data_IF_560073503074
#
_entry.id   IF_560073503074
#
_cell.length_a   1.000
_cell.length_b   1.000
_cell.length_c   1.000
_cell.angle_alpha   90.00
_cell.angle_beta   90.00
_cell.angle_gamma   90.00
#
_symmetry.space_group_name_H-M   'P 1'
#
loop_
_entity.id
_entity.type
_entity.pdbx_description
1 polymer ?
#
# COMPACT_ATOMS: atom_id res chain seq x y z
N UNK A 1 -9.33 -18.27 23.34
CA UNK A 1 -8.75 -17.65 22.76
C UNK A 1 -9.07 -16.13 23.57
N UNK A 2 -8.69 -15.93 25.07
CA UNK A 2 -8.42 -14.15 25.58
C UNK A 2 -7.94 -14.71 27.18
N UNK A 3 -6.99 -14.10 27.22
CA UNK A 3 -6.17 -13.04 28.27
C UNK A 3 -5.45 -12.02 27.70
N UNK A 4 -5.82 -11.26 28.40
CA UNK A 4 -5.62 -10.11 28.36
C UNK A 4 -5.33 -9.29 29.30
N UNK A 5 -3.64 -8.47 30.07
CA UNK A 5 -3.70 -7.80 31.03
C UNK A 5 -3.77 -6.31 30.36
N UNK A 6 -4.64 -5.45 31.73
CA UNK A 6 -4.66 -3.81 31.69
C UNK A 6 -3.76 -3.21 32.09
N UNK A 7 -2.68 -2.72 31.45
CA UNK A 7 -1.82 -1.67 31.41
C UNK A 7 -2.64 -0.11 31.97
N UNK A 8 -2.82 -0.03 33.32
CA UNK A 8 -2.38 1.11 33.92
C UNK A 8 -1.59 1.86 33.83
N UNK A 9 -1.35 2.85 33.54
CA UNK A 9 -0.20 3.72 34.42
C UNK A 9 -0.03 4.39 35.55
N UNK A 10 1.41 4.27 35.87
CA UNK A 10 2.39 5.28 36.46
C UNK A 10 3.63 4.49 36.87
N UNK A 11 4.92 5.16 36.92
CA UNK A 11 5.99 4.85 37.70
C UNK A 11 6.79 4.26 37.11
N UNK A 12 7.78 4.67 36.48
CA UNK A 12 9.84 3.84 36.48
C UNK A 12 9.58 3.71 38.05
N UNK A 13 10.73 2.57 37.81
CA UNK A 13 12.11 2.72 38.38
C UNK A 13 13.12 1.51 37.48
N UNK A 14 14.50 1.93 37.07
CA UNK A 14 15.92 1.33 37.15
C UNK A 14 16.01 -0.18 37.16
N UNK A 15 16.63 0.09 35.76
CA UNK A 15 18.24 -1.53 35.52
C UNK A 15 18.53 -1.78 36.91
N UNK A 16 18.27 -3.56 36.66
CA UNK A 16 19.12 -4.41 37.33
C UNK A 16 19.89 -5.38 36.43
N UNK A 17 20.43 -5.86 35.54
CA UNK A 17 21.10 -6.53 34.53
C UNK A 17 21.23 -7.77 35.29
N UNK A 18 20.68 -8.85 34.72
CA UNK A 18 20.95 -10.34 34.97
C UNK A 18 20.83 -11.08 33.59
N UNK A 19 21.82 -11.27 33.54
CA UNK A 19 22.27 -12.32 31.90
C UNK A 19 21.84 -13.95 32.69
N UNK A 20 21.01 -14.25 31.72
CA UNK A 20 20.50 -15.40 31.27
C UNK A 20 20.57 -16.06 29.90
N UNK A 21 21.58 -16.40 29.50
CA UNK A 21 21.30 -17.44 27.96
C UNK A 21 19.72 -17.89 28.17
N UNK A 22 19.16 -17.94 27.66
CA UNK A 22 17.62 -19.09 27.08
C UNK A 22 17.88 -19.12 25.41
N UNK A 23 18.08 -19.81 24.45
CA UNK A 23 17.59 -20.20 23.25
C UNK A 23 16.35 -20.50 23.27
N UNK A 24 15.68 -20.18 23.77
CA UNK A 24 14.10 -20.13 23.30
C UNK A 24 13.88 -19.58 22.34
N UNK A 25 13.36 -20.29 21.24
CA UNK A 25 12.65 -18.99 20.17
C UNK A 25 11.10 -18.68 21.05
N UNK A 26 10.92 -17.51 21.32
CA UNK A 26 9.90 -16.62 22.08
C UNK A 26 9.26 -17.04 21.02
N UNK A 27 7.94 -17.48 21.25
CA UNK A 27 6.32 -17.55 20.35
C UNK A 27 6.49 -15.28 21.14
N UNK A 28 6.54 -14.72 18.98
CA UNK A 28 6.10 -13.14 19.12
C UNK A 28 4.91 -13.20 20.26
N UNK A 29 4.91 -12.32 21.19
CA UNK A 29 3.52 -11.55 21.92
C UNK A 29 3.00 -11.16 20.65
N UNK A 30 1.29 -11.42 20.60
CA UNK A 30 0.53 -11.11 20.10
C UNK A 30 0.43 -9.22 20.04
N UNK A 31 0.58 -8.67 18.70
CA UNK A 31 0.15 -6.99 19.43
C UNK A 31 -0.56 -6.11 20.12
N UNK A 32 -1.59 -7.07 20.38
CA UNK A 32 -2.97 -6.58 21.16
C UNK A 32 -2.54 -7.33 22.59
N UNK A 33 -1.36 -8.09 22.88
CA UNK A 33 -1.22 -8.31 24.49
C UNK A 33 -2.30 -9.94 24.43
N UNK A 34 -2.89 -10.18 23.18
CA UNK A 34 -3.79 -11.76 23.53
C UNK A 34 -2.80 -12.75 23.87
N UNK A 35 -3.15 -13.38 24.73
CA UNK A 35 -2.67 -14.92 25.12
C UNK A 35 -3.48 -15.95 24.62
N UNK A 36 -2.77 -17.56 24.69
CA UNK A 36 -3.70 -18.48 23.96
C UNK A 36 -4.56 -18.76 25.06
N UNK A 37 -5.44 -19.55 25.17
CA UNK A 37 -6.68 -20.31 25.93
C UNK A 37 -5.72 -20.89 27.27
N UNK A 38 -4.81 -21.64 27.34
CA UNK A 38 -4.55 -22.56 28.24
C UNK A 38 -3.44 -21.13 29.08
N UNK A 39 -3.53 -20.06 29.31
CA UNK A 39 -2.98 -18.96 29.98
C UNK A 39 -4.41 -18.19 30.92
N UNK A 40 -5.64 -19.03 30.86
CA UNK A 40 -6.31 -18.55 31.47
C UNK A 40 -6.41 -19.23 32.76
N UNK A 41 -5.49 -20.40 33.03
CA UNK A 41 -5.31 -21.22 34.25
C UNK A 41 -4.64 -20.33 35.17
N UNK A 42 -4.03 -19.12 34.64
CA UNK A 42 -2.65 -18.33 35.62
C UNK A 42 -3.36 -16.74 35.75
N UNK A 43 -3.90 -16.89 34.48
CA UNK A 43 -4.39 -14.88 34.56
C UNK A 43 -5.71 -15.25 35.58
N UNK A 44 -4.76 -13.72 36.41
CA UNK A 44 -5.84 -13.14 37.57
C UNK A 44 -7.12 -12.16 36.72
N UNK A 45 -7.23 -12.14 35.25
CA UNK A 45 -8.21 -11.53 34.53
C UNK A 45 -8.77 -11.65 33.26
N UNK A 46 -10.05 -12.21 32.81
CA UNK A 46 -10.26 -12.46 31.65
C UNK A 46 -11.22 -10.98 30.61
N UNK A 47 -10.94 -10.30 30.03
CA UNK A 47 -11.27 -9.30 29.45
C UNK A 47 -12.66 -9.73 28.24
N UNK A 48 -12.74 -10.59 28.60
CA UNK A 48 -13.87 -11.64 27.80
C UNK A 48 -15.62 -11.19 28.19
N UNK A 49 -14.95 -10.70 29.88
CA UNK A 49 -16.26 -10.34 30.56
C UNK A 49 -16.79 -9.21 30.28
N UNK A 50 -15.56 -8.41 30.10
CA UNK A 50 -15.55 -6.67 29.06
C UNK A 50 -16.61 -6.69 27.90
N UNK A 51 -16.87 -8.35 27.35
CA UNK A 51 -18.14 -7.78 25.74
C UNK A 51 -18.98 -7.41 26.23
N UNK A 52 -19.67 -7.43 27.60
CA UNK A 52 -21.17 -7.43 27.81
C UNK A 52 -21.88 -8.84 27.00
N UNK A 53 -22.98 -8.77 26.37
CA UNK A 53 -23.85 -9.40 26.49
C UNK A 53 -22.90 -11.17 25.62
N UNK A 54 -21.72 -10.13 24.99
CA UNK A 54 -21.37 -11.29 23.68
C UNK A 54 -20.25 -12.01 24.63
N UNK A 55 -20.09 -11.77 26.25
CA UNK A 55 -19.45 -12.92 26.93
C UNK A 55 -20.21 -14.14 27.03
N UNK A 56 -21.28 -14.04 26.77
CA UNK A 56 -21.80 -15.17 26.92
C UNK A 56 -21.86 -16.52 26.05
N UNK A 57 -21.40 -16.08 24.28
CA UNK A 57 -21.00 -16.38 23.93
C UNK A 57 -19.69 -17.70 23.73
N UNK A 58 -19.54 -18.94 23.69
CA UNK A 58 -18.01 -18.94 22.98
C UNK A 58 -17.84 -18.26 22.10
N UNK A 59 -16.26 -18.67 21.86
CA UNK A 59 -15.36 -17.60 21.17
C UNK A 59 -15.85 -18.19 20.01
N UNK A 60 -16.02 -19.46 19.27
CA UNK A 60 -16.12 -19.91 17.94
C UNK A 60 -17.54 -18.97 17.55
N UNK A 61 -18.47 -19.15 18.39
CA UNK A 61 -20.05 -18.78 18.17
C UNK A 61 -19.84 -17.17 17.55
N UNK A 62 -18.85 -16.91 18.71
CA UNK A 62 -18.72 -15.22 18.65
C UNK A 62 -18.20 -14.57 17.23
N UNK A 63 -17.06 -15.21 16.75
CA UNK A 63 -16.49 -15.16 15.54
C UNK A 63 -17.42 -15.76 14.04
N UNK A 64 -18.21 -16.41 14.61
CA UNK A 64 -19.19 -16.53 13.16
C UNK A 64 -20.47 -15.71 13.31
N UNK A 65 -20.61 -15.13 14.52
CA UNK A 65 -21.92 -13.62 14.51
C UNK A 65 -20.71 -12.64 13.84
N UNK A 66 -19.55 -12.31 14.19
CA UNK A 66 -18.84 -11.14 13.54
C UNK A 66 -18.78 -11.52 11.99
N UNK A 67 -18.81 -12.76 11.47
CA UNK A 67 -18.60 -13.45 9.81
C UNK A 67 -19.45 -12.97 9.18
N UNK A 68 -20.87 -12.74 9.57
CA UNK A 68 -22.07 -12.32 9.25
C UNK A 68 -22.43 -10.45 9.05
N UNK A 69 -21.29 -9.92 9.68
CA UNK A 69 -21.10 -8.55 9.74
C UNK A 69 -20.45 -7.78 8.60
N UNK A 70 -20.93 -6.76 7.53
CA UNK A 70 -20.40 -5.98 6.82
C UNK A 70 -18.73 -5.11 7.72
N UNK A 71 -18.24 -4.54 6.30
CA UNK A 71 -16.88 -4.21 7.63
C UNK A 71 -17.35 -2.56 8.23
N UNK A 72 -18.06 -1.90 7.96
CA UNK A 72 -18.79 -0.75 8.67
C UNK A 72 -19.02 -1.47 10.09
N UNK A 73 -19.92 -2.32 10.12
CA UNK A 73 -20.70 -3.04 11.24
C UNK A 73 -19.68 -3.96 11.98
N UNK A 74 -18.55 -4.53 11.71
CA UNK A 74 -17.58 -5.31 12.21
C UNK A 74 -16.42 -3.94 12.70
N UNK A 75 -15.82 -2.62 11.91
CA UNK A 75 -15.69 -1.82 12.73
C UNK A 75 -16.18 -0.96 13.85
N UNK A 76 -17.52 -1.04 13.35
CA UNK A 76 -18.11 -0.21 14.93
C UNK A 76 -17.68 -1.02 16.20
N UNK A 77 -18.63 -2.28 15.61
CA UNK A 77 -18.67 -3.16 16.98
C UNK A 77 -17.09 -3.37 17.63
N UNK A 78 -16.10 -3.67 16.96
CA UNK A 78 -14.72 -3.44 17.00
C UNK A 78 -14.63 -2.00 18.49
N UNK A 79 -15.15 -0.98 17.77
CA UNK A 79 -15.12 0.28 18.56
C UNK A 79 -15.18 0.08 19.95
N UNK A 80 -16.05 -0.91 20.22
CA UNK A 80 -17.04 -1.37 21.68
C UNK A 80 -16.86 -1.23 22.68
N UNK A 81 -15.95 -2.42 22.81
CA UNK A 81 -14.43 -2.49 23.82
C UNK A 81 -13.41 -3.35 23.61
N UNK A 82 -12.33 -3.58 24.15
CA UNK A 82 -11.05 -4.12 23.93
C UNK A 82 -11.02 -5.31 23.10
N UNK A 83 -12.15 -5.99 23.98
CA UNK A 83 -12.32 -7.60 23.36
C UNK A 83 -12.95 -8.01 21.71
N UNK A 84 -13.85 -6.92 21.97
CA UNK A 84 -14.57 -7.14 20.53
C UNK A 84 -13.50 -6.72 19.57
N UNK A 85 -13.02 -5.54 19.94
CA UNK A 85 -11.52 -4.76 19.15
C UNK A 85 -10.49 -5.94 18.70
N UNK A 86 -10.71 -6.65 19.55
CA UNK A 86 -9.35 -7.92 19.04
C UNK A 86 -10.15 -9.20 18.55
N UNK A 87 -11.48 -9.67 18.82
CA UNK A 87 -12.29 -11.03 17.55
C UNK A 87 -12.37 -9.45 16.02
N UNK A 88 -13.03 -8.30 16.59
CA UNK A 88 -13.12 -7.76 14.69
C UNK A 88 -11.71 -8.19 14.02
N UNK A 89 -10.76 -7.89 14.36
CA UNK A 89 -9.27 -8.10 13.73
C UNK A 89 -8.93 -8.74 13.67
N UNK A 90 -9.66 -10.21 14.03
CA UNK A 90 -8.75 -11.25 13.48
C UNK A 90 -9.13 -11.27 11.61
N UNK A 91 -7.73 -11.52 11.21
CA UNK A 91 -7.21 -11.52 10.16
C UNK A 91 -8.22 -12.32 9.11
N UNK A 92 -8.57 -14.05 9.19
CA UNK A 92 -9.94 -14.15 8.90
C UNK A 92 -11.02 -13.85 8.20
N UNK A 93 -11.40 -13.13 9.14
CA UNK A 93 -12.47 -12.29 9.10
C UNK A 93 -12.46 -10.96 7.77
N UNK A 94 -11.60 -10.78 7.66
CA UNK A 94 -10.98 -9.06 6.81
C UNK A 94 -10.58 -9.87 5.41
N UNK A 95 -10.33 -11.61 6.01
CA UNK A 95 -9.33 -12.01 4.35
C UNK A 95 -10.76 -12.35 3.59
N UNK A 96 -11.83 -12.78 3.80
CA UNK A 96 -13.34 -13.07 3.31
C UNK A 96 -13.69 -12.00 2.51
N UNK A 97 -14.01 -10.61 3.30
CA UNK A 97 -14.43 -9.82 2.93
C UNK A 97 -13.36 -8.39 1.96
N UNK A 98 -12.08 -8.91 2.06
CA UNK A 98 -11.26 -8.21 1.09
C UNK A 98 -10.93 -8.93 -0.87
N UNK A 99 -11.11 -10.43 -0.27
CA UNK A 99 -10.48 -11.08 -1.16
C UNK A 99 -11.69 -11.68 -1.92
N UNK A 100 -12.75 -11.85 -1.47
CA UNK A 100 -14.00 -12.89 -1.95
C UNK A 100 -14.59 -11.73 -2.96
N UNK A 101 -14.27 -10.21 -3.13
CA UNK A 101 -15.62 -9.57 -4.23
C UNK A 101 -15.48 -9.28 -5.17
N UNK A 102 -13.98 -9.93 -5.48
CA UNK A 102 -13.97 -10.18 -7.26
C UNK A 102 -14.71 -11.57 -7.53
N UNK A 103 -14.79 -12.55 -6.95
CA UNK A 103 -15.30 -13.69 -7.30
C UNK A 103 -16.54 -13.65 -7.69
N UNK A 104 -17.18 -12.61 -7.65
CA UNK A 104 -19.12 -11.87 -7.74
C UNK A 104 -18.97 -11.34 -9.25
N UNK A 105 -17.75 -10.71 -9.73
CA UNK A 105 -17.37 -10.29 -11.30
C UNK A 105 -18.20 -10.99 -11.88
N UNK A 106 -18.70 -10.81 -13.34
CA UNK A 106 -18.62 -11.51 -14.30
C UNK A 106 -17.30 -11.65 -15.06
N UNK A 107 -16.51 -10.63 -15.52
CA UNK A 107 -15.19 -11.06 -15.52
C UNK A 107 -14.36 -11.98 -15.01
N UNK A 108 -14.39 -11.85 -14.19
CA UNK A 108 -13.99 -13.35 -13.03
C UNK A 108 -14.40 -14.71 -14.17
N UNK A 109 -15.86 -15.03 -13.75
CA UNK A 109 -16.25 -16.04 -14.41
C UNK A 109 -15.85 -16.46 -16.07
N UNK A 110 -15.84 -15.31 -16.74
CA UNK A 110 -15.41 -15.20 -18.18
C UNK A 110 -14.21 -14.81 -18.66
N UNK A 111 -13.35 -14.23 -18.05
CA UNK A 111 -12.84 -13.45 -18.90
C UNK A 111 -11.34 -15.13 -19.18
N UNK A 112 -11.14 -15.80 -19.93
CA UNK A 112 -10.09 -16.25 -20.11
C UNK A 112 -8.86 -15.50 -21.85
N UNK A 113 -7.98 -15.98 -22.11
CA UNK A 113 -7.70 -15.42 -23.72
C UNK A 113 -8.51 -16.22 -24.43
N UNK A 114 -8.57 -17.31 -24.10
CA UNK A 114 -9.82 -18.09 -25.20
C UNK A 114 -10.98 -17.05 -25.35
N UNK A 115 -11.58 -16.49 -24.49
CA UNK A 115 -12.70 -16.10 -24.57
C UNK A 115 -12.78 -14.88 -25.20
N UNK A 116 -11.41 -13.56 -24.66
CA UNK A 116 -11.20 -12.75 -24.73
C UNK A 116 -11.50 -12.62 -26.84
N UNK A 117 -10.38 -13.12 -27.29
CA UNK A 117 -9.43 -13.38 -28.61
C UNK A 117 -10.70 -13.12 -29.68
N UNK A 118 -11.82 -13.81 -29.24
CA UNK A 118 -13.18 -14.09 -30.60
C UNK A 118 -14.02 -12.69 -30.57
N UNK A 119 -13.82 -11.77 -29.31
CA UNK A 119 -14.60 -10.38 -29.30
C UNK A 119 -13.47 -9.67 -29.17
N UNK A 120 -12.22 -9.29 -29.26
CA UNK A 120 -11.24 -8.43 -28.95
C UNK A 120 -9.92 -8.59 -29.45
N UNK A 121 -10.10 -9.73 -30.65
CA UNK A 121 -8.69 -10.04 -31.12
C UNK A 121 -7.82 -8.88 -32.22
N UNK A 122 -8.63 -8.40 -32.49
CA UNK A 122 -8.30 -7.28 -33.16
C UNK A 122 -8.15 -5.66 -32.60
N UNK A 123 -9.00 -5.65 -30.93
CA UNK A 123 -8.66 -4.26 -30.36
C UNK A 123 -7.01 -4.48 -30.12
N UNK A 124 -6.96 -2.96 -30.30
CA UNK A 124 -4.97 -2.42 -29.86
C UNK A 124 -5.63 -2.36 -28.21
N UNK A 125 -4.41 -3.35 -27.71
CA UNK A 125 -4.03 -2.78 -26.44
C UNK A 125 -2.51 -2.62 -25.81
N UNK A 126 -2.00 -1.28 -25.26
CA UNK A 126 -0.80 -1.25 -24.69
C UNK A 126 0.18 -2.48 -24.27
N UNK A 127 0.81 -2.30 -24.51
CA UNK A 127 1.97 -3.64 -23.99
C UNK A 127 3.13 -3.09 -24.26
N UNK A 128 3.76 -2.54 -22.92
CA UNK A 128 5.52 -1.61 -22.55
C UNK A 128 4.65 -0.32 -23.71
N UNK A 129 5.82 -0.24 -23.85
CA UNK A 129 5.80 0.53 -25.14
C UNK A 129 4.82 0.96 -26.74
N UNK A 130 4.27 -0.45 -26.95
CA UNK A 130 3.48 -0.01 -28.18
C UNK A 130 2.24 -1.25 -27.50
N UNK A 131 1.43 -0.47 -29.38
CA UNK A 131 -0.13 -0.91 -28.94
C UNK A 131 -0.17 -1.97 -30.32
N UNK A 132 -0.44 -3.20 -29.92
CA UNK A 132 -0.80 -4.67 -30.38
C UNK A 132 -2.00 -4.61 -30.55
N UNK A 133 -2.73 -5.47 -31.50
CA UNK A 133 -4.18 -6.28 -31.36
C UNK A 133 -3.84 -7.47 -30.45
N UNK A 134 -5.10 -7.56 -29.39
CA UNK A 134 -5.02 -8.78 -28.62
C UNK A 134 -4.25 -9.60 -29.15
N UNK A 135 -4.82 -10.39 -30.48
CA UNK A 135 -4.63 -11.90 -31.04
C UNK A 135 -2.82 -11.87 -30.93
N UNK A 136 -2.30 -10.80 -31.63
CA UNK A 136 -1.04 -10.68 -31.57
C UNK A 136 -0.01 -10.28 -30.18
N UNK A 137 -0.71 -10.06 -29.42
CA UNK A 137 0.56 -10.23 -28.20
C UNK A 137 -0.39 -11.52 -27.33
N UNK A 138 -1.32 -11.98 -27.42
CA UNK A 138 -1.85 -13.79 -27.13
C UNK A 138 -0.95 -14.58 -27.40
N UNK A 139 -0.03 -14.11 -28.68
CA UNK A 139 0.26 -14.87 -29.53
C UNK A 139 1.88 -15.12 -29.06
N UNK A 140 2.49 -13.66 -29.18
CA UNK A 140 3.82 -13.84 -28.50
C UNK A 140 3.62 -14.58 -26.82
N UNK A 141 2.83 -14.09 -25.99
CA UNK A 141 2.65 -14.29 -24.81
C UNK A 141 3.19 -15.86 -24.91
N UNK A 142 2.62 -17.13 -25.53
CA UNK A 142 2.60 -18.61 -26.04
C UNK A 142 3.71 -18.76 -26.58
N UNK A 143 4.42 -17.48 -26.86
CA UNK A 143 5.08 -18.63 -27.71
C UNK A 143 7.05 -17.90 -27.70
N UNK A 144 6.75 -16.96 -26.26
CA UNK A 144 8.14 -16.43 -26.50
C UNK A 144 8.95 -16.66 -25.20
N UNK A 145 10.41 -16.90 -25.08
CA UNK A 145 11.04 -17.37 -24.07
C UNK A 145 11.94 -16.07 -23.51
N UNK A 146 11.68 -15.13 -23.66
CA UNK A 146 12.55 -13.70 -22.86
C UNK A 146 12.08 -13.54 -21.70
N UNK A 147 13.39 -12.95 -20.98
CA UNK A 147 13.84 -13.44 -19.36
C UNK A 147 13.10 -12.02 -18.55
N UNK A 148 12.71 -11.02 -19.73
CA UNK A 148 11.56 -9.93 -19.11
C UNK A 148 11.02 -9.59 -20.43
N UNK A 149 9.71 -10.51 -20.45
CA UNK A 149 8.28 -10.62 -21.38
C UNK A 149 7.95 -9.42 -21.50
N UNK A 150 7.56 -8.93 -22.63
CA UNK A 150 6.30 -7.50 -22.97
C UNK A 150 5.16 -7.56 -22.04
N UNK A 151 4.64 -6.74 -21.11
CA UNK A 151 3.65 -6.91 -20.21
C UNK A 151 2.51 -5.88 -20.62
N UNK A 152 1.16 -6.54 -21.32
CA UNK A 152 0.35 -5.39 -21.09
C UNK A 152 -0.45 -4.69 -19.95
N UNK A 153 -0.41 -3.73 -20.42
CA UNK A 153 -0.85 -2.47 -19.36
C UNK A 153 -1.40 -1.42 -19.59
N UNK A 154 -2.60 -1.74 -20.19
CA UNK A 154 -3.77 -0.57 -20.60
C UNK A 154 -5.11 -0.28 -19.80
N UNK A 155 -4.34 1.60 -20.27
CA UNK A 155 -5.17 2.36 -18.97
C UNK A 155 -6.87 2.52 -19.75
N UNK A 156 -7.30 2.33 -20.79
CA UNK A 156 -8.58 2.27 -21.26
C UNK A 156 -8.73 1.27 -22.23
N UNK A 157 -9.10 0.21 -21.45
CA UNK A 157 -9.34 -1.24 -21.59
C UNK A 157 -11.10 -1.13 -21.23
N UNK A 158 -11.39 -0.23 -20.52
CA UNK A 158 -12.83 -0.25 -20.28
C UNK A 158 -13.56 0.17 -21.17
N UNK A 159 -12.90 1.10 -21.84
CA UNK A 159 -13.87 2.11 -23.20
C UNK A 159 -13.54 1.50 -24.08
N UNK A 160 -12.19 0.74 -24.36
CA UNK A 160 -12.24 -0.24 -26.00
C UNK A 160 -12.48 -1.47 -25.62
N UNK A 161 -13.22 -2.07 -24.55
CA UNK A 161 -13.79 -3.10 -24.44
C UNK A 161 -15.54 -2.95 -24.64
N UNK A 162 -15.89 -1.48 -23.99
CA UNK A 162 -17.15 -1.40 -23.89
C UNK A 162 -18.21 -1.69 -22.49
N UNK A 163 -17.05 -1.77 -21.08
CA UNK A 163 -17.88 -2.33 -20.44
C UNK A 163 -18.22 -1.63 -19.67
N UNK A 164 -19.53 -2.05 -18.73
CA UNK A 164 -19.62 -1.74 -17.26
C UNK A 164 -19.13 -1.82 -16.69
N UNK A 165 -19.04 -0.76 -15.71
CA UNK A 165 -18.13 -0.85 -14.09
C UNK A 165 -18.82 -0.70 -13.12
N UNK A 166 -19.87 -0.20 -13.15
CA UNK A 166 -21.20 0.14 -12.30
C UNK A 166 -21.32 -0.85 -11.37
N UNK A 167 -21.81 -0.83 -9.90
CA UNK A 167 -22.00 -1.84 -9.03
C UNK A 167 -23.48 -2.68 -10.08
N UNK A 168 -23.04 -4.19 -10.20
CA UNK A 168 -23.49 -4.81 -10.80
C UNK A 168 -23.30 -5.27 -12.21
N UNK A 169 -22.34 -4.52 -12.96
CA UNK A 169 -21.74 -4.59 -14.46
C UNK A 169 -20.40 -5.84 -14.29
N UNK A 170 -20.14 -5.76 -15.37
CA UNK A 170 -18.87 -6.69 -15.76
C UNK A 170 -17.47 -6.77 -14.61
N UNK A 171 -17.70 -5.25 -13.71
CA UNK A 171 -16.89 -5.30 -13.03
C UNK A 171 -16.65 -4.09 -11.87
N UNK A 172 -16.90 -4.05 -10.65
CA UNK A 172 -16.87 -2.68 -9.85
C UNK A 172 -15.69 -2.86 -8.66
N UNK A 173 -15.31 -1.60 -8.40
CA UNK A 173 -14.68 -1.53 -7.04
C UNK A 173 -14.93 -1.98 -5.96
N UNK A 174 -14.20 -3.05 -5.19
CA UNK A 174 -14.41 -3.55 -4.44
C UNK A 174 -15.01 -2.50 -3.17
N UNK A 175 -15.94 -2.39 -2.47
CA UNK A 175 -16.30 -1.55 -1.84
C UNK A 175 -15.60 -1.63 0.06
N UNK A 176 -15.05 -3.00 0.23
CA UNK A 176 -14.28 -3.00 1.56
C UNK A 176 -12.99 -1.51 0.94
N UNK A 177 -12.48 -0.99 0.44
CA UNK A 177 -11.31 -0.41 0.34
C UNK A 177 -11.92 1.42 0.14
N UNK A 178 -13.19 1.34 0.53
CA UNK A 178 -14.16 2.76 0.46
C UNK A 178 -14.15 3.30 -0.62
N UNK A 179 -14.81 4.56 -0.94
CA UNK A 179 -14.69 5.71 -1.64
C UNK A 179 -13.35 6.46 -2.30
N UNK A 180 -13.35 6.61 -3.54
CA UNK A 180 -12.49 6.60 -4.27
C UNK A 180 -12.64 8.58 -4.31
N UNK A 181 -11.77 9.42 -3.94
CA UNK A 181 -12.04 10.68 -3.28
C UNK A 181 -11.46 11.02 -5.12
N UNK A 182 -10.75 10.35 -5.63
CA UNK A 182 -10.44 11.08 -7.16
C UNK A 182 -11.77 10.95 -8.05
N UNK A 183 -12.50 10.31 -7.93
CA UNK A 183 -13.67 10.28 -8.63
C UNK A 183 -14.50 11.70 -8.63
N UNK A 184 -14.28 12.51 -7.89
CA UNK A 184 -14.57 14.13 -8.32
C UNK A 184 -13.90 14.80 -9.26
N UNK A 185 -12.99 14.15 -9.95
CA UNK A 185 -12.56 14.88 -11.06
C UNK A 185 -12.86 14.65 -12.27
N UNK A 186 -14.11 14.23 -12.55
CA UNK A 186 -14.41 13.12 -13.68
C UNK A 186 -13.58 12.56 -14.16
N UNK A 187 -14.14 13.42 -15.92
CA UNK A 187 -13.22 12.87 -17.12
C UNK A 187 -11.97 13.75 -17.22
N UNK A 188 -11.58 14.75 -16.15
CA UNK A 188 -10.19 15.52 -15.85
C UNK A 188 -9.54 14.40 -14.68
N UNK A 189 -9.83 13.19 -14.36
CA UNK A 189 -9.15 12.42 -13.51
C UNK A 189 -8.09 11.91 -13.88
N UNK A 190 -6.77 11.90 -13.58
CA UNK A 190 -5.67 10.99 -13.87
C UNK A 190 -6.20 9.51 -14.46
N UNK A 191 -5.36 9.19 -15.38
CA UNK A 191 -5.30 7.35 -15.37
C UNK A 191 -5.26 6.48 -14.18
N UNK A 192 -6.14 5.38 -13.95
CA UNK A 192 -6.82 4.86 -12.85
C UNK A 192 -6.93 3.48 -12.50
N UNK A 193 -7.15 2.93 -13.84
CA UNK A 193 -7.36 1.46 -13.73
C UNK A 193 -6.98 1.10 -15.08
N UNK A 194 -5.96 -0.45 -15.31
CA UNK A 194 -5.42 -0.81 -16.12
C UNK A 194 -5.87 -2.21 -16.13
N UNK A 195 -6.06 -2.78 -17.28
CA UNK A 195 -5.71 -4.24 -17.61
C UNK A 195 -4.54 -4.64 -17.55
N UNK A 196 -4.22 -5.88 -17.02
CA UNK A 196 -2.91 -6.49 -16.73
C UNK A 196 -3.15 -7.57 -17.73
N UNK A 197 -2.21 -7.83 -18.55
CA UNK A 197 -1.94 -9.29 -18.94
C UNK A 197 -0.13 -9.49 -19.54
N UNK A 198 -0.30 -10.92 -18.80
CA UNK A 198 1.41 -10.93 -18.94
C UNK A 198 1.66 -12.83 -18.80
N UNK A 199 2.95 -12.85 -19.55
CA UNK A 199 3.06 -14.47 -19.46
C UNK A 199 3.93 -14.46 -17.83
N UNK A 200 4.50 -15.76 -17.50
CA UNK A 200 5.01 -16.08 -16.41
C UNK A 200 6.22 -14.71 -16.61
N UNK A 201 6.89 -14.56 -15.55
CA UNK A 201 8.55 -14.14 -15.20
C UNK A 201 7.99 -12.13 -15.98
N UNK A 202 6.88 -11.94 -16.23
CA UNK A 202 6.46 -10.48 -16.46
C UNK A 202 6.12 -10.03 -15.01
N UNK A 203 6.02 -8.47 -15.20
CA UNK A 203 5.94 -7.96 -13.63
C UNK A 203 6.00 -6.65 -13.85
N UNK A 204 6.07 -5.98 -12.80
CA UNK A 204 7.03 -4.43 -12.54
C UNK A 204 8.02 -4.42 -11.64
N UNK A 205 8.92 -3.63 -11.72
CA UNK A 205 9.89 -3.53 -10.65
C UNK A 205 9.48 -2.70 -9.67
N UNK A 206 10.37 -2.75 -8.65
CA UNK A 206 9.79 -1.91 -7.95
C UNK A 206 9.51 -0.13 -7.83
N UNK A 207 8.45 0.26 -7.30
CA UNK A 207 7.73 1.53 -7.80
C UNK A 207 6.67 1.69 -6.73
N UNK A 208 6.47 3.01 -6.27
CA UNK A 208 5.61 3.55 -5.78
C UNK A 208 4.39 3.92 -7.01
N UNK A 209 2.61 3.84 -6.28
CA UNK A 209 1.80 4.63 -6.95
C UNK A 209 1.77 6.32 -6.84
N UNK A 210 1.75 6.41 -8.19
CA UNK A 210 1.62 7.83 -8.23
C UNK A 210 0.99 8.38 -7.55
N UNK A 211 0.87 10.09 -7.63
CA UNK A 211 -0.38 11.12 -6.91
C UNK A 211 -0.40 10.89 -5.46
N UNK A 212 0.31 10.06 -4.51
CA UNK A 212 0.12 9.36 -3.31
C UNK A 212 -1.26 8.66 -3.22
N UNK A 213 -1.35 7.47 -4.33
CA UNK A 213 -2.90 7.23 -4.00
C UNK A 213 -2.07 5.70 -3.36
N UNK A 214 -3.56 5.31 -2.78
CA UNK A 214 -3.34 3.71 -2.63
C UNK A 214 -3.97 2.88 -3.78
N UNK A 215 -3.85 1.44 -3.81
CA UNK A 215 -4.13 0.86 -5.37
C UNK A 215 -4.71 -0.58 -4.81
N UNK A 216 -5.41 -1.23 -5.55
CA UNK A 216 -6.24 -2.73 -5.50
C UNK A 216 -5.72 -3.41 -6.45
N UNK A 217 -5.37 -4.44 -6.24
CA UNK A 217 -5.08 -5.39 -7.72
C UNK A 217 -5.40 -6.59 -7.47
N UNK A 218 -6.57 -6.86 -8.62
CA UNK A 218 -7.12 -7.78 -8.38
C UNK A 218 -7.06 -8.70 -9.50
N UNK A 219 -6.73 -10.33 -8.90
CA UNK A 219 -5.83 -11.17 -9.87
C UNK A 219 -7.16 -12.60 -10.61
N UNK A 220 -7.52 -12.20 -11.92
CA UNK A 220 -8.51 -12.75 -12.59
C UNK A 220 -8.53 -14.59 -12.48
N UNK A 221 -6.94 -14.13 -13.13
CA UNK A 221 -6.41 -15.75 -13.79
C UNK A 221 -5.02 -15.66 -13.41
N UNK A 222 -4.63 -16.82 -13.10
CA UNK A 222 -3.10 -16.98 -12.59
C UNK A 222 -2.69 -16.41 -11.26
N UNK A 223 -1.66 -16.30 -10.81
CA UNK A 223 -1.28 -16.21 -9.70
C UNK A 223 0.29 -14.77 -9.93
N UNK A 224 0.47 -14.28 -8.57
CA UNK A 224 1.07 -13.22 -8.69
C UNK A 224 2.09 -13.20 -7.33
N UNK A 225 3.54 -13.16 -7.76
CA UNK A 225 4.06 -12.97 -6.30
C UNK A 225 4.54 -11.41 -6.10
N UNK A 226 4.30 -11.20 -4.94
CA UNK A 226 4.84 -9.68 -4.63
C UNK A 226 5.57 -10.15 -3.38
N UNK A 227 6.32 -8.26 -3.56
CA UNK A 227 7.16 -8.18 -2.27
C UNK A 227 7.10 -6.61 -2.21
N UNK A 228 6.78 -6.23 -0.92
CA UNK A 228 6.45 -4.54 0.04
C UNK A 228 7.26 -4.24 0.50
N UNK A 229 7.09 -2.86 0.33
CA UNK A 229 8.02 -2.63 1.78
C UNK A 229 7.25 -1.11 2.66
N UNK A 230 6.76 -0.63 3.31
CA UNK A 230 6.75 0.81 3.98
C UNK A 230 7.59 1.54 3.95
N UNK A 231 6.92 2.74 3.61
CA UNK A 231 7.77 4.38 3.68
C UNK A 231 7.54 4.28 4.61
N UNK A 232 9.16 4.73 5.11
CA UNK A 232 8.53 5.66 6.51
C UNK A 232 10.35 6.30 6.52
N UNK A 233 10.27 7.30 7.81
CA UNK A 233 11.87 8.53 7.36
C UNK A 233 12.55 7.21 8.40
N UNK A 234 12.38 6.66 9.07
CA UNK A 234 13.27 5.49 9.76
C UNK A 234 13.64 4.15 9.00
N UNK A 235 13.02 4.29 7.76
CA UNK A 235 13.10 2.36 6.84
C UNK A 235 13.53 3.16 5.77
N UNK A 236 14.41 2.69 5.37
CA UNK A 236 15.67 2.40 3.98
C UNK A 236 14.83 2.01 2.46
N UNK A 237 14.97 2.23 1.54
CA UNK A 237 13.84 1.95 0.42
C UNK A 237 14.31 0.30 0.71
N UNK A 238 13.85 -0.50 -0.70
CA UNK A 238 14.11 -1.96 -1.12
C UNK A 238 15.54 -2.01 -0.56
N UNK A 239 15.98 -3.13 -0.91
CA UNK A 239 17.83 -3.55 -1.23
C UNK A 239 17.80 -3.14 -2.70
N UNK A 240 19.22 -3.04 -2.97
CA UNK A 240 19.12 -2.45 -4.79
C UNK A 240 18.19 -1.40 -5.05
N UNK A 241 17.59 -0.60 -4.77
CA UNK A 241 16.71 0.93 -4.79
C UNK A 241 17.79 1.70 -3.92
N UNK A 242 17.46 2.96 -4.65
CA UNK A 242 18.71 4.02 -4.51
C UNK A 242 17.78 5.34 -4.71
N UNK A 243 17.32 6.16 -4.01
CA UNK A 243 16.92 7.14 -4.15
C UNK A 243 17.47 8.52 -3.79
N UNK A 244 17.27 9.26 -5.15
CA UNK A 244 17.77 11.18 -4.24
C UNK A 244 17.16 11.66 -3.20
N UNK A 245 17.51 12.28 -2.87
CA UNK A 245 17.42 12.98 -1.66
C UNK A 245 15.98 13.84 -1.81
N UNK A 246 15.82 14.66 -2.69
CA UNK A 246 14.06 14.85 -3.04
C UNK A 246 13.02 13.59 -4.00
N UNK A 247 13.38 12.37 -3.68
CA UNK A 247 12.92 11.62 -4.69
C UNK A 247 12.24 11.27 -5.52
N UNK A 248 12.99 12.53 -6.16
CA UNK A 248 13.02 12.11 -8.08
C UNK A 248 13.32 11.52 -8.54
N UNK A 249 14.42 10.84 -8.28
CA UNK A 249 15.15 9.77 -9.13
C UNK A 249 15.03 8.53 -8.63
N UNK A 250 15.01 7.97 -9.33
CA UNK A 250 15.04 5.99 -8.50
C UNK A 250 15.75 4.98 -9.37
N UNK A 251 17.21 4.88 -8.69
CA UNK A 251 18.03 3.65 -9.09
C UNK A 251 17.80 2.43 -8.75
N UNK A 252 17.60 1.31 -9.61
CA UNK A 252 17.17 -0.02 -9.45
C UNK A 252 17.56 -0.72 -10.44
N UNK A 253 17.73 -2.30 -10.05
CA UNK A 253 18.15 -2.80 -10.83
C UNK A 253 16.88 -3.47 -11.98
N UNK A 254 17.81 -3.62 -13.75
CA UNK A 254 17.50 -3.60 -15.09
C UNK A 254 16.32 -4.38 -14.97
N UNK A 255 16.08 -5.52 -14.59
CA UNK A 255 15.06 -6.16 -14.55
C UNK A 255 14.55 -7.44 -12.97
N UNK A 256 12.87 -7.37 -12.88
CA UNK A 256 13.23 -8.33 -11.87
C UNK A 256 13.95 -9.35 -11.85
N UNK A 257 14.77 -10.08 -12.62
CA UNK A 257 15.33 -11.45 -12.29
C UNK A 257 16.37 -11.04 -12.13
N UNK A 258 17.26 -9.79 -12.34
CA UNK A 258 18.34 -9.02 -11.77
C UNK A 258 18.12 -8.94 -10.34
N UNK A 259 17.47 -8.29 -10.22
CA UNK A 259 16.71 -8.05 -8.48
C UNK A 259 16.75 -9.15 -7.46
N UNK A 260 15.78 -10.32 -8.10
CA UNK A 260 15.31 -11.44 -7.59
C UNK A 260 16.75 -12.11 -6.71
N UNK A 261 17.88 -12.30 -7.87
CA UNK A 261 18.79 -13.02 -7.78
C UNK A 261 20.13 -12.40 -6.96
N UNK A 262 19.90 -10.63 -6.87
CA UNK A 262 20.62 -10.07 -6.47
C UNK A 262 20.02 -10.07 -4.56
N UNK A 263 19.25 -9.70 -4.78
CA UNK A 263 18.69 -8.66 -3.59
C UNK A 263 17.14 -9.49 -2.77
N UNK A 264 16.77 -10.70 -3.73
CA UNK A 264 15.73 -10.99 -2.72
C UNK A 264 15.77 -11.84 -1.27
N UNK A 265 16.86 -12.17 -1.13
CA UNK A 265 17.45 -13.02 0.19
C UNK A 265 17.83 -12.39 1.08
N UNK A 266 18.34 -10.92 0.89
CA UNK A 266 18.47 -9.87 1.77
C UNK A 266 17.21 -8.90 1.82
N UNK A 267 16.13 -8.87 0.91
CA UNK A 267 15.00 -8.16 1.45
C UNK A 267 14.13 -9.01 2.21
N UNK A 268 14.34 -9.88 2.09
CA UNK A 268 13.35 -11.16 2.98
C UNK A 268 13.60 -10.71 4.52
N UNK A 269 14.75 -10.25 4.95
CA UNK A 269 15.61 -9.91 6.11
C UNK A 269 14.72 -8.64 6.60
N UNK A 270 15.41 -7.84 5.62
CA UNK A 270 14.56 -6.09 6.20
C UNK A 270 13.58 -5.86 7.25
N UNK A 271 13.49 -5.15 7.52
CA UNK A 271 12.10 -4.74 8.99
C UNK A 271 11.22 -4.38 8.42
N UNK A 272 10.18 -4.32 8.15
CA UNK A 272 8.92 -4.03 7.25
C UNK A 272 8.56 -4.99 5.79
N UNK A 273 9.30 -5.61 5.37
CA UNK A 273 8.83 -6.70 4.53
C UNK A 273 7.48 -7.14 4.42
N UNK A 274 7.13 -7.37 3.30
CA UNK A 274 6.16 -8.32 3.30
C UNK A 274 6.11 -8.52 1.94
N UNK A 275 5.72 -10.05 2.25
CA UNK A 275 6.09 -10.60 0.78
C UNK A 275 4.40 -11.95 1.13
N UNK A 276 4.52 -12.08 -0.20
CA UNK A 276 3.42 -13.42 -0.91
C UNK A 276 3.00 -13.58 -1.79
N UNK A 277 2.10 -14.40 -2.16
CA UNK A 277 1.40 -14.85 -3.14
C UNK A 277 0.00 -14.25 -3.60
N UNK A 278 -0.93 -13.71 -4.24
CA UNK A 278 -1.53 -13.30 -4.63
C UNK A 278 -2.63 -13.89 -5.77
N UNK A 279 -3.25 -15.41 -5.44
CA UNK A 279 -3.92 -16.11 -6.44
C UNK A 279 -5.06 -15.76 -6.73
N UNK A 280 -5.52 -16.58 -7.84
CA UNK A 280 -6.70 -16.45 -8.78
C UNK A 280 -7.83 -15.79 -8.09
N UNK A 281 -8.33 -15.31 -8.00
CA UNK A 281 -9.79 -14.73 -7.70
C UNK A 281 -9.52 -13.82 -6.17
N UNK A 282 -8.25 -13.50 -5.53
CA UNK A 282 -7.36 -12.65 -4.72
C UNK A 282 -7.24 -10.99 -5.09
N UNK A 283 -7.64 -10.33 -3.99
CA UNK A 283 -7.00 -9.17 -4.24
C UNK A 283 -6.30 -8.76 -2.94
N UNK A 284 -5.32 -7.55 -3.60
CA UNK A 284 -4.40 -7.26 -3.17
C UNK A 284 -4.29 -5.84 -2.84
N UNK A 285 -4.21 -5.34 -1.69
CA UNK A 285 -4.67 -4.04 -1.52
C UNK A 285 -3.04 -3.61 -0.98
N UNK A 286 -2.55 -2.33 -2.28
CA UNK A 286 -1.40 -1.65 -1.93
C UNK A 286 -1.50 0.20 -1.23
N UNK A 287 -1.48 -0.24 -0.19
CA UNK A 287 -1.58 1.14 0.51
C UNK A 287 -0.01 2.32 0.07
N UNK A 288 -0.79 3.88 0.14
CA UNK A 288 -0.28 4.74 -0.65
C UNK A 288 1.07 5.14 -0.24
N UNK A 289 1.79 5.15 -1.00
CA UNK A 289 3.64 5.15 -0.27
C UNK A 289 4.03 4.06 -0.12
N UNK A 290 3.81 3.22 -0.53
CA UNK A 290 5.06 1.71 -0.13
C UNK A 290 5.21 1.32 -1.71
N UNK A 291 6.88 0.78 -0.96
CA UNK A 291 7.08 -0.05 -2.07
C UNK A 291 6.75 -1.09 -2.43
N UNK A 292 6.59 -1.77 -3.73
CA UNK A 292 6.32 -2.91 -4.37
C UNK A 292 6.79 -3.32 -5.80
N UNK A 293 7.24 -4.46 -5.54
CA UNK A 293 7.27 -5.16 -7.25
C UNK A 293 6.61 -6.56 -7.49
N UNK A 294 6.36 -6.45 -8.17
CA UNK A 294 5.26 -7.80 -8.82
C UNK A 294 5.88 -8.85 -10.07
N UNK A 295 5.64 -9.75 -9.39
CA UNK A 295 5.83 -11.06 -11.14
C UNK A 295 5.17 -11.72 -11.04
N UNK A 296 4.74 -12.11 -12.46
CA UNK A 296 3.81 -13.24 -12.72
C UNK A 296 4.44 -14.64 -12.63
N UNK A 297 3.85 -15.33 -11.99
CA UNK A 297 3.95 -16.62 -11.54
C UNK A 297 3.54 -17.53 -12.88
N UNK A 298 2.90 -17.40 -13.84
CA UNK A 298 2.09 -18.39 -14.43
C UNK A 298 1.55 -17.05 -15.02
N UNK A 299 1.01 -17.49 -16.35
CA UNK A 299 -0.20 -16.24 -17.64
C UNK A 299 -1.00 -15.88 -16.71
N UNK A 300 -1.05 -14.65 -16.28
CA UNK A 300 -1.91 -14.02 -15.29
C UNK A 300 -2.79 -12.71 -16.11
N UNK A 301 -4.25 -12.88 -15.86
CA UNK A 301 -4.85 -11.80 -15.77
C UNK A 301 -5.61 -11.01 -14.64
N UNK A 302 -5.40 -9.75 -14.76
CA UNK A 302 -5.56 -8.69 -13.69
C UNK A 302 -6.30 -7.85 -13.99
N UNK A 303 -6.79 -6.83 -13.01
CA UNK A 303 -7.39 -5.85 -13.04
C UNK A 303 -6.77 -5.28 -12.01
N UNK A 304 -5.84 -3.55 -12.18
CA UNK A 304 -5.80 -2.67 -10.94
C UNK A 304 -6.48 -1.60 -11.12
N UNK A 305 -7.00 -1.07 -9.86
CA UNK A 305 -6.96 0.56 -9.48
C UNK A 305 -6.57 1.27 -8.78
N UNK A 306 -6.12 2.63 -9.00
CA UNK A 306 -5.82 3.27 -8.01
C UNK A 306 -6.81 4.41 -7.40
N UNK A 307 -7.25 4.67 -6.32
CA UNK A 307 -7.69 5.25 -5.63
C UNK A 307 -7.70 6.20 -4.18
N UNK A 308 -8.42 7.11 -3.94
CA UNK A 308 -7.67 8.11 -2.87
C UNK A 308 -8.88 7.50 -1.63
N UNK A 309 -8.36 6.47 -0.99
CA UNK A 309 -9.24 6.50 0.32
C UNK A 309 -9.38 8.12 1.21
N UNK A 310 -10.59 8.11 1.98
CA UNK A 310 -10.75 9.20 2.86
C UNK A 310 -9.43 9.52 3.90
N UNK A 311 -8.94 8.82 4.30
CA UNK A 311 -7.96 8.39 5.43
C UNK A 311 -6.44 8.56 4.46
N UNK A 312 -6.61 9.09 3.30
CA UNK A 312 -5.01 9.53 2.62
C UNK A 312 -5.29 10.64 2.13
N UNK A 313 -6.47 11.59 1.77
CA UNK A 313 -6.73 12.26 1.49
C UNK A 313 -5.91 14.00 1.59
N UNK A 314 -5.23 13.81 3.19
CA UNK A 314 -4.04 14.71 3.70
C UNK A 314 -2.75 14.86 2.75
N UNK A 315 -2.63 13.40 2.82
CA UNK A 315 -0.76 13.12 1.92
C UNK A 315 -1.48 13.63 0.60
N UNK A 316 -2.36 12.67 -0.07
CA UNK A 316 -2.49 13.76 -1.53
C UNK A 316 -2.50 14.82 -2.04
N UNK A 317 -3.57 15.58 -0.73
CA UNK A 317 -3.29 17.06 -0.99
C UNK A 317 -1.86 17.41 -0.61
N UNK A 318 -0.90 16.93 0.17
CA UNK A 318 0.64 17.51 0.31
C UNK A 318 1.32 17.01 -1.02
N UNK A 319 1.24 15.89 -1.82
CA UNK A 319 1.54 15.30 -2.52
C UNK A 319 1.68 16.40 -3.61
N UNK A 320 0.71 16.55 -3.69
CA UNK A 320 -0.11 17.23 -5.69
C UNK A 320 0.30 18.77 -5.39
N UNK A 321 0.67 19.67 -4.05
CA UNK A 321 0.78 20.70 -3.67
C UNK A 321 2.35 20.96 -3.88
N UNK A 322 3.62 19.85 -3.12
CA UNK A 322 4.67 20.07 -2.67
C UNK A 322 5.47 19.35 -4.05
N UNK A 323 4.72 18.80 -4.45
CA UNK A 323 5.77 17.47 -5.41
C UNK A 323 4.87 17.27 -7.06
N UNK A 324 4.45 19.15 -7.33
CA UNK A 324 4.66 18.90 -8.76
C UNK A 324 4.98 18.38 -10.29
N UNK A 325 6.41 18.42 -10.18
CA UNK A 325 6.81 17.92 -11.26
C UNK A 325 7.07 15.90 -10.78
N UNK A 326 6.60 15.66 -9.93
CA UNK A 326 6.39 14.25 -9.80
C UNK A 326 4.68 13.88 -10.02
N UNK A 327 3.86 14.43 -10.73
CA UNK A 327 2.39 14.30 -11.23
C UNK A 327 2.59 13.44 -12.09
N UNK A 328 2.00 12.52 -12.29
CA UNK A 328 1.51 11.55 -13.53
C UNK A 328 0.13 11.05 -13.77
N UNK A 329 -0.03 10.92 -14.83
CA UNK A 329 -1.23 10.39 -15.36
C UNK A 329 -2.39 11.39 -15.64
N UNK A 330 -2.48 12.72 -15.45
CA UNK A 330 -3.15 13.46 -15.98
C UNK A 330 -3.44 14.22 -17.32
N UNK A 331 -4.36 14.58 -18.10
CA UNK A 331 -4.30 15.12 -19.30
C UNK A 331 -3.70 16.01 -19.25
N UNK A 332 -2.69 16.40 -20.38
CA UNK A 332 -1.93 17.57 -20.93
C UNK A 332 -2.80 19.16 -20.50
N UNK A 333 -4.06 19.35 -20.37
CA UNK A 333 -4.65 20.62 -20.50
C UNK A 333 -4.66 20.72 -19.04
N UNK A 334 -4.83 19.74 -17.95
CA UNK A 334 -4.66 19.87 -16.19
C UNK A 334 -3.57 20.42 -16.06
N UNK A 335 -3.51 21.83 -15.84
CA UNK A 335 -2.40 22.98 -15.50
C UNK A 335 -1.84 22.28 -13.99
N UNK A 336 -2.71 22.30 -12.94
CA UNK A 336 -3.10 22.53 -12.25
C UNK A 336 -3.91 21.43 -11.01
N UNK A 337 -3.05 20.29 -11.35
CA UNK A 337 -3.94 19.26 -10.36
C UNK A 337 -4.30 19.13 -9.03
N UNK A 338 -3.89 19.70 -8.60
CA UNK A 338 -3.43 20.52 -6.61
C UNK A 338 -4.95 21.28 -6.83
N UNK A 339 -4.85 22.62 -7.44
CA UNK A 339 -6.08 23.71 -7.40
C UNK A 339 -7.48 23.01 -8.38
N UNK A 340 -7.23 21.79 -9.29
CA UNK A 340 -8.85 21.56 -9.72
C UNK A 340 -8.95 20.15 -8.74
N UNK A 341 -8.23 19.95 -7.85
CA UNK A 341 -8.48 18.47 -7.04
C UNK A 341 -9.36 19.26 -5.79
N UNK A 342 -8.73 20.29 -5.09
CA UNK A 342 -8.86 20.78 -4.10
C UNK A 342 -10.53 21.62 -4.58
N UNK A 343 -11.01 22.27 -5.77
CA UNK A 343 -11.74 22.90 -5.96
C UNK A 343 -12.81 22.00 -6.10
N UNK A 344 -12.47 20.97 -6.56
CA UNK A 344 -13.72 19.66 -7.17
C UNK A 344 -14.58 18.97 -5.53
N UNK A 345 -13.11 18.82 -4.63
CA UNK A 345 -13.42 18.70 -3.69
C UNK A 345 -14.21 19.69 -2.66
N UNK A 346 -13.98 20.99 -3.01
CA UNK A 346 -14.66 22.08 -1.77
C UNK A 346 -16.01 22.05 -2.60
N UNK A 347 -16.07 21.75 -3.39
CA UNK A 347 -18.01 21.67 -4.24
C UNK A 347 -18.44 20.12 -3.99
N UNK A 348 -17.90 19.67 -3.60
CA UNK A 348 -18.87 18.23 -3.21
C UNK A 348 -18.79 17.73 -1.92
N UNK A 349 -17.44 18.16 -0.94
CA UNK A 349 -17.03 17.61 -0.04
C UNK A 349 -16.05 18.42 0.95
N UNK A 350 -16.82 19.67 1.23
CA UNK A 350 -16.17 20.84 1.85
C UNK A 350 -15.65 20.36 3.64
N UNK A 351 -16.38 19.38 3.85
CA UNK A 351 -16.33 19.04 5.06
C UNK A 351 -14.77 18.29 5.37
N UNK A 352 -14.80 17.15 4.23
CA UNK A 352 -13.30 16.17 4.49
C UNK A 352 -12.47 17.10 3.75
N UNK A 353 -12.81 18.17 2.88
CA UNK A 353 -11.66 18.84 2.17
C UNK A 353 -11.16 20.16 3.57
N UNK A 354 -11.70 20.40 4.50
CA UNK A 354 -11.54 21.30 5.45
C UNK A 354 -10.87 20.95 6.62
N UNK A 355 -11.14 19.75 6.72
CA UNK A 355 -10.50 19.03 8.21
C UNK A 355 -8.83 18.36 7.45
N UNK A 356 -9.15 17.69 5.97
CA UNK A 356 -7.36 17.92 5.42
C UNK A 356 -6.57 18.47 5.65
N UNK A 357 -7.20 19.66 5.29
CA UNK A 357 -6.02 20.99 5.10
C UNK A 357 -5.67 21.67 6.48
N UNK A 358 -6.58 21.26 7.65
CA UNK A 358 -6.26 21.44 9.16
C UNK A 358 -5.51 20.48 9.80
N UNK A 359 -5.67 19.03 9.40
CA UNK A 359 -4.44 18.33 9.35
C UNK A 359 -2.62 18.60 8.91
N UNK A 360 -3.50 18.87 7.47
CA UNK A 360 -2.22 19.24 6.54
C UNK A 360 -1.28 20.36 7.63
N UNK A 361 -2.01 21.65 7.68
CA UNK A 361 -1.42 22.83 8.62
C UNK A 361 -0.98 22.70 9.94
N UNK A 362 -1.43 21.53 10.89
CA UNK A 362 -1.13 20.80 11.98
C UNK A 362 0.24 20.29 11.54
N UNK A 363 0.40 19.65 10.71
CA UNK A 363 1.70 18.74 10.49
C UNK A 363 2.84 19.52 10.12
N UNK A 364 2.44 20.12 9.16
CA UNK A 364 3.64 21.42 8.82
C UNK A 364 3.85 21.90 9.87
N UNK A 365 2.71 22.70 11.08
CA UNK A 365 3.76 23.58 12.18
C UNK A 365 3.97 22.93 12.91
N UNK A 366 4.16 21.30 13.11
CA UNK A 366 4.84 20.49 13.51
C UNK A 366 6.03 20.23 13.39
N UNK A 367 6.32 20.14 12.47
CA UNK A 367 7.69 20.15 11.70
C UNK A 367 8.59 21.42 11.75
N UNK A 368 8.18 22.67 10.88
CA UNK A 368 8.10 23.69 11.33
C UNK A 368 8.76 23.87 12.89
N UNK A 369 8.15 23.67 14.29
CA UNK A 369 8.07 23.38 15.94
C UNK A 369 9.97 22.66 16.49
N UNK A 370 9.74 22.18 15.52
CA UNK A 370 10.61 20.81 15.69
C UNK A 370 12.08 21.12 14.91
N UNK A 371 12.18 21.48 13.69
CA UNK A 371 13.10 22.63 13.30
C UNK A 371 13.82 23.23 13.83
N UNK A 372 12.86 24.66 14.34
CA UNK A 372 12.89 25.28 15.25
C UNK A 372 13.84 25.59 16.17
N UNK A 373 13.38 24.33 17.28
CA UNK A 373 13.86 23.87 18.42
C UNK A 373 15.34 23.04 18.01
N UNK A 374 15.93 22.29 16.76
CA UNK A 374 17.16 22.01 16.55
C UNK A 374 17.83 23.05 16.47
N UNK A 375 17.50 24.14 15.40
CA UNK A 375 18.22 25.09 15.21
C UNK A 375 18.49 26.05 16.53
N UNK A 376 17.93 26.34 17.08
CA UNK A 376 18.33 26.73 18.66
C UNK A 376 18.90 26.05 19.68
N UNK A 377 18.38 24.80 19.69
CA UNK A 377 18.99 23.74 20.70
C UNK A 377 20.74 24.28 20.15
N UNK A 378 21.06 24.02 19.14
CA UNK A 378 22.26 24.51 18.57
C UNK A 378 22.98 25.76 19.10
N UNK A 379 22.16 26.63 19.40
CA UNK A 379 22.45 28.11 19.36
C UNK A 379 22.89 28.39 21.18
N UNK A 380 22.55 27.36 21.98
CA UNK A 380 22.14 27.73 23.24
C UNK A 380 23.52 26.42 24.43
N UNK A 381 24.38 25.62 23.18
CA UNK A 381 25.16 25.04 23.71
C UNK A 381 26.82 25.41 23.36
N UNK A 382 26.90 26.23 22.57
CA UNK A 382 27.87 26.80 22.39
C UNK A 382 28.59 27.90 23.09
N UNK A 383 28.78 27.86 24.59
CA UNK A 383 29.39 28.61 25.36
C UNK A 383 30.69 27.70 26.35
N UNK A 384 31.44 27.27 25.14
CA UNK A 384 32.68 26.43 26.02
C UNK A 384 33.18 26.69 25.09
N UNK A 385 34.59 27.65 25.01
CA UNK A 385 35.91 28.31 24.85
C UNK A 385 36.47 26.49 23.95
N UNK A 386 36.18 26.72 22.49
CA UNK A 386 36.93 25.89 21.89
C UNK A 386 37.10 26.33 20.34
N UNK A 387 38.11 27.13 19.65
CA UNK A 387 38.21 27.35 18.64
C UNK A 387 38.65 26.30 17.36
N UNK A 388 37.37 26.13 16.73
CA UNK A 388 38.02 25.33 15.91
C UNK A 388 37.72 26.36 14.39
N UNK A 389 39.02 26.47 13.68
CA UNK A 389 39.06 27.08 12.49
C UNK A 389 39.10 26.02 11.13
N UNK A 390 37.72 26.75 10.45
CA UNK A 390 37.87 25.76 9.19
C UNK A 390 38.64 26.43 7.84
N UNK A 391 39.81 26.37 7.47
CA UNK A 391 40.71 27.22 6.63
C UNK A 391 40.14 26.49 5.05
N UNK A 392 39.71 27.46 4.20
CA UNK A 392 39.59 27.70 3.01
C UNK A 392 40.70 28.03 2.64
N UNK A 393 41.22 26.93 1.60
CA UNK A 393 42.14 26.98 1.07
C UNK A 393 41.72 27.08 -0.57
N UNK A 394 42.28 28.55 -0.83
CA UNK A 394 42.47 29.00 -1.91
C UNK A 394 43.62 28.48 -2.58
N UNK A 395 43.28 27.67 -3.98
CA UNK A 395 44.61 27.28 -4.87
C UNK A 395 43.87 27.88 -6.14
N UNK A 396 44.57 28.66 -6.41
CA UNK A 396 44.59 29.20 -7.28
C UNK A 396 45.68 28.89 -8.50
N UNK A 397 45.60 29.01 -9.90
CA UNK A 397 46.17 28.12 -11.04
C UNK A 397 47.70 29.10 -10.81
N UNK A 398 48.70 28.14 -11.26
CA UNK A 398 49.72 28.77 -12.20
C UNK A 398 50.78 27.47 -12.60
N UNK A 399 50.80 27.51 -14.16
CA UNK A 399 51.71 27.19 -14.87
C UNK A 399 53.08 26.43 -14.73
N UNK A 400 53.81 25.91 -14.81
CA UNK A 400 55.20 25.61 -15.96
C UNK A 400 55.69 24.76 -16.03
N UNK A 401 56.26 23.96 -16.87
CA UNK A 401 56.46 24.67 -18.23
C UNK A 401 55.70 23.52 -19.46
#
# INVERSE_FOLDING_TARGET
MTVFEGSSHNGVPEEIATISNNDSVAVPSHPLGIKPNGNAYTANENLKSAAGYFAALPDELLVQVLECLDAKSLRKIGCSCKTLYAFSRLEDLWKTMCIDPVREWPVYQEWSTEFMLPKYGDVKFKAEAVDWPLKTYVDYMNNNQDESPLYLFDSSFVEKMNLDVRNGGQYWPPETFGKDLFAVLGDQRPDSRWLIVGPERSGSTFHKDPNATSAWNAVLKGSKYWIMFPTSPSQPPPPGVFVSEDQSEVTSPLSIAEWLLGFHAEARKTLGCREGICNEGEVLHVPSGWWHLVVNLEPSIAITQNFVPEAHLTNVLDFLKNKPDQISGFKKDVKNPYQLFAQKMQELHPGLLKKALGELERTQAGKKRKWDALVNGVQENDNSTGTFSFGFGDADEEEVP
#
